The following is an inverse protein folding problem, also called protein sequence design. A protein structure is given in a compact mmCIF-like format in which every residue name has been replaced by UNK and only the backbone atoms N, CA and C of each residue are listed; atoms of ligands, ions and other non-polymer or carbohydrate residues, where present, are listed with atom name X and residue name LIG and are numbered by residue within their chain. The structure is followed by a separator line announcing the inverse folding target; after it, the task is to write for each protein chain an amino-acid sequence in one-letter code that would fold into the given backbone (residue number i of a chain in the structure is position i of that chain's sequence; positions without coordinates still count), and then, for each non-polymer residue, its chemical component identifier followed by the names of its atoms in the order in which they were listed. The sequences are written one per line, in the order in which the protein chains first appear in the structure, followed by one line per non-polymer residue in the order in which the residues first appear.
data_IF_892785886162
#
_entry.id   IF_892785886162
#
_cell.length_a   1.000
_cell.length_b   1.000
_cell.length_c   1.000
_cell.angle_alpha   90.00
_cell.angle_beta   90.00
_cell.angle_gamma   90.00
#
_symmetry.space_group_name_H-M   'P 1'
#
loop_
_entity.id
_entity.type
_entity.pdbx_description
1 polymer ?
#
# COMPACT_ATOMS: atom_id res chain seq x y z
N UNK A 1 92.25 -4.69 2.07
CA UNK A 1 90.94 -4.03 2.37
C UNK A 1 89.65 -3.78 1.18
N UNK A 2 89.26 -4.63 1.49
CA UNK A 2 88.31 -4.55 -0.43
C UNK A 2 87.05 -6.09 -0.25
N UNK A 3 86.91 -5.87 1.32
CA UNK A 3 85.55 -7.39 1.25
C UNK A 3 84.19 -7.00 1.85
N UNK A 4 83.97 -5.53 1.81
CA UNK A 4 82.98 -4.84 2.35
C UNK A 4 81.75 -4.18 1.75
N UNK A 5 82.32 -4.06 0.86
CA UNK A 5 81.14 -3.73 -0.14
C UNK A 5 79.98 -4.84 -1.13
N UNK A 6 80.28 -6.30 -1.32
CA UNK A 6 79.47 -7.43 -2.02
C UNK A 6 79.06 -8.03 -0.85
N UNK A 7 78.90 -7.36 0.42
CA UNK A 7 78.54 -8.28 1.23
C UNK A 7 76.82 -7.60 1.65
N UNK A 8 77.10 -5.93 1.81
CA UNK A 8 75.86 -5.05 1.65
C UNK A 8 75.26 -4.94 0.68
N UNK A 9 75.57 -5.15 -0.58
CA UNK A 9 74.93 -4.75 -2.32
C UNK A 9 73.45 -6.54 -2.10
N UNK A 10 74.17 -7.59 -1.98
CA UNK A 10 73.66 -8.61 -1.24
C UNK A 10 72.32 -8.71 -0.62
N UNK A 11 72.76 -8.00 0.71
CA UNK A 11 71.41 -7.97 1.97
C UNK A 11 70.28 -6.98 1.46
N UNK A 12 71.12 -5.77 0.79
CA UNK A 12 69.95 -4.79 0.09
C UNK A 12 68.76 -5.77 -0.99
N UNK A 13 69.79 -6.36 -1.56
CA UNK A 13 68.91 -6.76 -2.88
C UNK A 13 67.79 -7.95 -2.23
N UNK A 14 68.12 -8.56 -1.38
CA UNK A 14 67.53 -9.94 -0.33
C UNK A 14 66.40 -9.21 0.56
N UNK A 15 66.16 -8.85 1.02
CA UNK A 15 65.55 -7.32 2.01
C UNK A 15 64.19 -6.97 0.84
N UNK A 16 64.90 -6.37 -0.28
CA UNK A 16 63.79 -5.99 -1.41
C UNK A 16 62.86 -7.00 -2.08
N UNK A 17 63.61 -7.92 -2.35
CA UNK A 17 62.57 -9.46 -2.97
C UNK A 17 62.11 -9.64 -1.81
N UNK A 18 62.42 -9.84 -0.44
CA UNK A 18 61.46 -10.21 0.76
C UNK A 18 60.22 -9.24 0.71
N UNK A 19 60.69 -7.73 0.53
CA UNK A 19 59.63 -6.74 0.31
C UNK A 19 58.61 -6.72 -0.76
N UNK A 20 59.06 -7.45 -1.42
CA UNK A 20 58.61 -7.55 -2.89
C UNK A 20 57.09 -8.75 -3.14
N UNK A 21 57.65 -10.31 -2.48
CA UNK A 21 56.95 -11.38 -1.73
C UNK A 21 56.27 -10.78 -0.82
N UNK A 22 55.75 -9.94 0.10
CA UNK A 22 54.78 -9.41 0.75
C UNK A 22 54.07 -8.64 0.42
N UNK A 23 54.20 -8.08 -0.62
CA UNK A 23 53.34 -6.92 -1.23
C UNK A 23 52.38 -8.12 -2.33
N UNK A 24 52.98 -9.14 -2.95
CA UNK A 24 52.41 -10.36 -3.88
C UNK A 24 51.18 -10.80 -3.26
N UNK A 25 52.01 -11.84 -1.49
CA UNK A 25 50.74 -12.14 -1.13
C UNK A 25 49.59 -10.98 -0.46
N UNK A 26 49.95 -9.73 -0.01
CA UNK A 26 48.58 -9.01 0.33
C UNK A 26 47.62 -9.31 -0.74
N UNK A 27 48.41 -8.90 -2.25
CA UNK A 27 47.84 -8.82 -3.20
C UNK A 27 47.09 -10.13 -3.66
N UNK A 28 47.58 -11.43 -3.93
CA UNK A 28 46.65 -12.72 -3.85
C UNK A 28 45.69 -12.73 -3.06
N UNK A 29 45.96 -12.46 -1.67
CA UNK A 29 44.73 -12.09 -0.63
C UNK A 29 44.17 -11.57 -1.50
N UNK A 30 43.90 -10.27 -1.66
CA UNK A 30 43.10 -9.70 -2.28
C UNK A 30 42.18 -10.53 -3.03
N UNK A 31 42.87 -10.64 -4.18
CA UNK A 31 42.17 -11.57 -5.55
C UNK A 31 41.26 -12.46 -4.90
N UNK A 32 42.10 -13.49 -3.72
CA UNK A 32 41.82 -14.45 -3.58
C UNK A 32 40.04 -14.15 -2.61
N UNK A 33 39.63 -13.33 -2.30
CA UNK A 33 38.47 -12.78 -1.63
C UNK A 33 37.52 -12.11 -2.45
N UNK A 34 38.58 -11.64 -3.32
CA UNK A 34 37.48 -10.71 -4.47
C UNK A 34 37.10 -12.11 -5.34
N UNK A 35 37.88 -12.80 -6.01
CA UNK A 35 37.50 -14.01 -6.50
C UNK A 35 35.87 -14.82 -5.71
N UNK A 36 36.21 -15.10 -4.52
CA UNK A 36 35.46 -15.75 -3.62
C UNK A 36 33.92 -14.81 -3.26
N UNK A 37 34.55 -13.66 -3.28
CA UNK A 37 33.27 -13.09 -3.12
C UNK A 37 31.95 -12.13 -4.30
N UNK A 38 32.99 -12.02 -5.18
CA UNK A 38 32.59 -11.48 -6.30
C UNK A 38 32.37 -9.90 -6.25
N UNK A 39 32.88 -9.67 -5.16
CA UNK A 39 32.67 -7.67 -5.11
C UNK A 39 34.21 -7.22 -5.26
N UNK A 40 34.15 -5.66 -5.15
CA UNK A 40 35.99 -5.23 -5.15
C UNK A 40 36.47 -5.38 -4.34
N UNK A 41 35.67 -4.81 -3.04
CA UNK A 41 35.98 -4.93 -1.57
C UNK A 41 34.32 -4.86 -0.81
N UNK A 42 34.49 -5.86 0.36
CA UNK A 42 33.57 -5.55 1.65
C UNK A 42 32.97 -4.70 2.33
N UNK A 43 34.15 -3.27 2.16
CA UNK A 43 34.04 -2.35 2.70
C UNK A 43 34.07 -0.93 1.67
N UNK A 44 33.33 0.15 2.36
CA UNK A 44 32.93 0.86 1.65
C UNK A 44 34.42 2.11 1.67
N UNK A 45 35.49 1.91 2.10
CA UNK A 45 36.58 2.31 2.13
C UNK A 45 37.72 1.98 1.57
N UNK A 46 37.37 0.46 1.10
CA UNK A 46 37.96 -0.37 -0.13
C UNK A 46 37.29 -0.12 -1.75
N UNK A 47 36.38 0.56 -1.86
CA UNK A 47 35.94 1.17 -3.03
C UNK A 47 36.54 2.19 -3.82
N UNK A 48 37.19 3.09 -2.50
CA UNK A 48 37.96 4.17 -3.53
C UNK A 48 36.64 4.94 -3.71
N UNK A 49 37.40 5.66 -5.56
CA UNK A 49 36.62 6.70 -5.97
C UNK A 49 35.18 6.32 -5.78
N UNK A 50 34.72 4.88 -5.80
CA UNK A 50 33.14 4.46 -6.06
C UNK A 50 32.62 4.08 -4.70
N UNK A 51 32.99 4.66 -3.73
CA UNK A 51 32.79 4.89 -2.39
C UNK A 51 31.29 5.76 -2.36
N UNK A 52 31.39 7.08 -2.69
CA UNK A 52 30.14 7.98 -2.52
C UNK A 52 29.11 7.30 -4.39
N UNK A 53 29.48 6.99 -5.28
CA UNK A 53 28.41 6.27 -5.91
C UNK A 53 27.95 5.26 -5.40
N UNK A 54 28.44 4.49 -4.84
CA UNK A 54 27.92 2.87 -3.99
C UNK A 54 26.87 3.46 -3.19
N UNK A 55 27.25 4.66 -1.99
CA UNK A 55 26.65 5.13 -1.31
C UNK A 55 25.06 5.76 -1.12
N UNK A 56 25.60 6.46 -2.83
CA UNK A 56 24.29 7.13 -3.07
C UNK A 56 23.14 6.70 -4.03
N UNK A 57 23.92 5.58 -4.96
CA UNK A 57 22.85 4.77 -5.41
C UNK A 57 22.08 3.69 -4.22
N UNK A 58 23.24 3.27 -3.32
CA UNK A 58 22.25 2.22 -2.69
C UNK A 58 21.25 2.70 -2.01
N UNK A 59 21.28 4.06 -1.28
CA UNK A 59 20.43 4.34 -0.95
C UNK A 59 18.94 5.52 -1.52
N UNK A 60 19.42 5.23 -2.93
CA UNK A 60 18.31 5.46 -3.51
C UNK A 60 17.77 4.22 -4.07
N UNK A 61 18.19 3.04 -4.39
CA UNK A 61 17.69 1.66 -4.81
C UNK A 61 16.83 1.12 -3.19
N UNK A 62 16.83 1.67 -2.43
CA UNK A 62 16.44 1.43 -1.17
C UNK A 62 15.26 2.20 -1.18
N UNK A 63 15.46 3.90 -1.37
CA UNK A 63 14.01 4.17 -1.33
C UNK A 63 12.94 3.64 -2.47
N UNK A 64 13.60 3.83 -3.35
CA UNK A 64 12.68 2.92 -4.35
C UNK A 64 12.16 1.99 -4.60
N UNK A 65 12.80 0.47 -3.84
CA UNK A 65 12.35 -0.62 -3.30
C UNK A 65 10.95 -0.23 -2.56
N UNK A 66 11.51 0.73 -1.39
CA UNK A 66 10.37 0.53 -0.03
C UNK A 66 9.02 1.58 -1.38
N UNK A 67 8.98 2.07 -2.35
CA UNK A 67 8.02 3.06 -2.45
C UNK A 67 6.97 1.76 -3.45
N UNK A 68 7.65 1.19 -4.25
CA UNK A 68 7.49 -0.20 -4.68
C UNK A 68 6.60 -1.26 -4.06
N UNK A 69 7.43 -1.38 -2.83
CA UNK A 69 6.79 -2.42 -1.95
C UNK A 69 5.54 -1.97 -1.22
N UNK A 70 5.56 -0.33 -1.03
CA UNK A 70 4.29 0.56 -0.18
C UNK A 70 3.32 0.21 -1.77
N UNK A 71 3.45 0.62 -3.32
CA UNK A 71 2.50 0.48 -3.91
C UNK A 71 1.93 -0.86 -4.26
N UNK A 72 2.47 -1.66 -4.06
CA UNK A 72 2.41 -3.59 -3.98
C UNK A 72 1.27 -3.80 -2.78
N UNK A 73 1.96 -3.24 -1.53
CA UNK A 73 0.51 -3.32 -0.41
C UNK A 73 -0.38 -3.06 -0.10
N UNK A 74 -0.52 -1.64 -0.93
CA UNK A 74 -1.77 -0.62 -1.24
C UNK A 74 -2.60 -1.51 -2.08
N UNK A 75 -2.24 -2.24 -2.94
CA UNK A 75 -3.21 -2.63 -4.07
C UNK A 75 -4.53 -3.65 -3.35
N UNK A 76 -3.99 -4.89 -2.39
CA UNK A 76 -5.09 -5.32 -2.04
C UNK A 76 -6.03 -5.31 -1.01
N UNK A 77 -5.81 -4.25 -0.06
CA UNK A 77 -6.84 -3.09 0.67
C UNK A 77 -7.56 -2.54 -0.65
N UNK A 78 -7.29 -2.12 -1.45
CA UNK A 78 -7.80 -1.00 -2.46
C UNK A 78 -9.08 -2.26 -3.49
N UNK A 79 -8.28 -3.19 -3.84
CA UNK A 79 -9.03 -4.28 -4.45
C UNK A 79 -10.21 -4.73 -3.79
N UNK A 80 -10.65 -5.11 -2.26
CA UNK A 80 -11.20 -5.65 -1.38
C UNK A 80 -11.92 -4.21 -1.18
N UNK A 81 -11.63 -2.99 -0.52
CA UNK A 81 -13.07 -2.11 -1.05
C UNK A 81 -13.71 -1.65 -2.03
N UNK A 82 -13.00 -1.30 -3.27
CA UNK A 82 -13.04 -1.42 -4.66
C UNK A 82 -14.66 -2.61 -4.72
N UNK A 83 -14.17 -3.99 -4.58
CA UNK A 83 -15.24 -4.87 -4.45
C UNK A 83 -16.36 -4.86 -3.50
N UNK A 84 -15.91 -4.36 -2.41
CA UNK A 84 -17.13 -3.81 -1.54
C UNK A 84 -18.06 -2.83 -1.83
N UNK A 85 -17.76 -1.75 -2.47
CA UNK A 85 -18.18 -0.95 -3.17
C UNK A 85 -19.49 -1.07 -4.32
N UNK A 86 -18.44 -2.13 -4.89
CA UNK A 86 -19.29 -2.14 -6.26
C UNK A 86 -20.24 -3.51 -6.08
N UNK A 87 -20.59 -4.28 -4.73
CA UNK A 87 -22.00 -5.21 -4.31
C UNK A 87 -22.40 -4.22 -3.38
N UNK A 88 -22.13 -2.88 -2.99
CA UNK A 88 -22.95 -2.06 -2.62
C UNK A 88 -23.85 -1.53 -3.95
N UNK A 89 -23.65 -0.96 -4.59
CA UNK A 89 -23.93 -0.76 -5.75
C UNK A 89 -25.27 -1.54 -6.29
N UNK A 90 -24.86 -2.32 -6.50
CA UNK A 90 -25.65 -3.38 -7.13
C UNK A 90 -26.78 -3.49 -6.15
N UNK A 91 -26.33 -3.66 -4.63
CA UNK A 91 -27.48 -4.00 -4.08
C UNK A 91 -28.63 -2.50 -4.15
N UNK A 92 -27.81 -1.33 -4.43
CA UNK A 92 -28.50 -0.21 -4.18
C UNK A 92 -29.50 -0.45 -5.64
N UNK A 93 -28.90 -0.80 -6.87
CA UNK A 93 -29.35 -0.47 -8.03
C UNK A 93 -30.49 -1.08 -8.09
N UNK A 94 -30.59 -2.67 -6.99
CA UNK A 94 -31.66 -3.28 -7.04
C UNK A 94 -32.50 -2.73 -6.29
N UNK A 95 -32.16 -2.27 -5.37
CA UNK A 95 -33.40 -1.34 -4.52
C UNK A 95 -34.26 -0.01 -5.40
N UNK A 96 -33.42 0.57 -5.92
CA UNK A 96 -33.65 1.91 -6.89
C UNK A 96 -34.61 0.79 -7.85
N UNK A 97 -34.30 0.15 -8.73
CA UNK A 97 -35.70 -0.43 -9.07
C UNK A 97 -36.81 -1.54 -8.65
N UNK A 98 -36.68 -1.74 -7.64
CA UNK A 98 -37.65 -1.78 -6.90
C UNK A 98 -38.65 -0.92 -6.39
N UNK A 99 -38.57 0.44 -5.89
CA UNK A 99 -39.02 1.09 -5.41
C UNK A 99 -39.64 2.18 -6.39
N UNK A 100 -39.29 2.19 -7.60
CA UNK A 100 -40.14 2.81 -8.64
C UNK A 100 -41.32 1.76 -9.05
N UNK A 101 -41.59 0.62 -8.10
CA UNK A 101 -42.67 -0.59 -8.54
C UNK A 101 -43.89 -0.22 -7.39
N UNK A 102 -42.79 0.86 -6.20
CA UNK A 102 -43.77 0.87 -4.64
C UNK A 102 -44.90 2.08 -5.08
N UNK A 103 -45.65 1.86 -5.64
CA UNK A 103 -46.96 2.89 -5.90
C UNK A 103 -47.95 3.39 -5.54
N UNK A 104 -48.11 2.10 -4.31
CA UNK A 104 -48.98 2.13 -3.76
C UNK A 104 -49.88 0.73 -4.14
N UNK A 105 -50.17 0.20 -5.24
CA UNK A 105 -50.94 -0.54 -6.12
C UNK A 105 -50.96 -1.85 -5.05
N UNK A 106 -50.07 -2.54 -4.99
CA UNK A 106 -49.35 -3.83 -4.30
C UNK A 106 -48.88 -3.83 -3.05
N UNK A 107 -49.92 -3.87 -1.87
CA UNK A 107 -49.77 -3.76 -0.53
C UNK A 107 -48.75 -5.15 -0.21
N UNK A 108 -48.86 -6.70 -0.81
CA UNK A 108 -48.14 -7.14 -0.53
C UNK A 108 -46.57 -7.35 -1.15
N UNK A 109 -46.28 -6.85 -1.77
CA UNK A 109 -45.11 -6.27 -2.31
C UNK A 109 -44.31 -5.35 -1.52
N UNK A 110 -45.01 -4.25 -1.10
CA UNK A 110 -44.23 -3.34 0.52
C UNK A 110 -44.03 -4.03 1.37
N UNK A 111 -44.66 -5.23 1.86
CA UNK A 111 -43.83 -5.85 2.93
C UNK A 111 -42.78 -6.80 2.69
N UNK A 112 -42.95 -7.46 1.35
CA UNK A 112 -42.18 -8.20 0.67
C UNK A 112 -40.51 -7.56 0.65
N UNK A 113 -40.33 -6.55 0.31
CA UNK A 113 -39.79 -5.85 -0.64
C UNK A 113 -39.08 -4.70 1.23
N UNK A 114 -40.19 -3.90 2.06
CA UNK A 114 -39.33 -3.79 3.19
C UNK A 114 -38.31 -5.29 3.60
N UNK A 115 -39.17 -6.55 3.92
CA UNK A 115 -38.21 -7.69 4.86
C UNK A 115 -36.87 -7.89 3.75
N UNK A 116 -36.91 -7.72 2.64
CA UNK A 116 -35.66 -7.68 1.77
C UNK A 116 -34.58 -6.40 1.82
N UNK A 117 -35.22 -5.30 2.29
CA UNK A 117 -34.47 -4.45 2.60
C UNK A 117 -33.57 -4.54 3.76
N UNK A 118 -34.39 -4.92 4.75
CA UNK A 118 -33.92 -5.42 6.14
C UNK A 118 -32.64 -5.97 6.06
N UNK A 119 -32.78 -7.02 5.27
CA UNK A 119 -31.81 -8.53 4.90
C UNK A 119 -30.06 -7.61 4.06
N UNK A 120 -30.57 -6.42 3.07
CA UNK A 120 -30.20 -5.62 2.16
C UNK A 120 -29.02 -5.00 3.29
N UNK A 121 -29.56 -3.95 4.25
CA UNK A 121 -28.92 -3.41 4.59
C UNK A 121 -28.02 -4.07 5.58
N UNK A 122 -28.42 -5.46 6.44
CA UNK A 122 -26.95 -6.33 7.10
C UNK A 122 -26.03 -6.24 6.26
N UNK A 123 -26.39 -6.74 5.09
CA UNK A 123 -25.99 -7.04 3.65
C UNK A 123 -24.71 -6.16 3.70
N UNK A 124 -25.25 -4.72 3.51
CA UNK A 124 -24.12 -3.84 3.66
C UNK A 124 -22.96 -3.09 4.71
N UNK A 125 -23.88 -3.33 5.81
CA UNK A 125 -23.08 -3.37 6.90
C UNK A 125 -21.99 -4.99 7.03
N UNK A 126 -22.17 -5.71 6.75
CA UNK A 126 -20.93 -6.43 6.37
C UNK A 126 -20.23 -6.37 5.31
N UNK A 127 -20.55 -5.80 4.43
CA UNK A 127 -19.83 -5.07 3.27
C UNK A 127 -18.74 -4.10 3.35
N UNK A 128 -19.00 -3.17 4.26
CA UNK A 128 -18.56 -2.01 4.94
C UNK A 128 -17.45 -2.68 6.13
N UNK A 129 -17.79 -3.57 6.79
CA UNK A 129 -16.86 -4.40 7.80
C UNK A 129 -15.88 -5.61 6.99
N UNK A 130 -15.94 -5.49 5.55
CA UNK A 130 -14.45 -6.21 4.42
C UNK A 130 -13.44 -5.75 5.48
N UNK A 131 -12.42 -7.16 4.99
CA UNK A 131 -10.99 -7.14 5.99
C UNK A 131 -10.19 -7.64 4.30
N UNK A 132 -9.09 -7.35 4.60
CA UNK A 132 -8.14 -7.33 3.86
C UNK A 132 -6.97 -8.10 4.87
N UNK A 133 -6.71 -9.28 5.58
CA UNK A 133 -6.14 -9.87 6.15
C UNK A 133 -6.80 -9.53 7.15
N UNK A 134 -6.00 -8.92 8.25
CA UNK A 134 -6.47 -8.29 10.13
C UNK A 134 -7.00 -7.36 10.39
N UNK A 135 -6.86 -6.17 8.79
CA UNK A 135 -7.22 -4.80 9.16
C UNK A 135 -8.55 -4.47 7.75
N UNK A 136 -9.83 -4.15 8.75
CA UNK A 136 -10.78 -2.95 7.73
C UNK A 136 -10.67 -2.02 6.63
N UNK A 137 -10.92 -2.54 5.85
CA UNK A 137 -10.03 -1.10 4.73
C UNK A 137 -11.20 -0.22 4.19
N UNK A 138 -12.50 -0.04 4.91
CA UNK A 138 -13.27 1.09 4.82
C UNK A 138 -13.07 1.73 6.66
N UNK A 139 -12.20 1.42 7.08
CA UNK A 139 -12.03 1.97 8.48
C UNK A 139 -11.45 3.13 8.42
N UNK A 140 -10.87 3.42 7.15
CA UNK A 140 -9.36 4.77 7.56
C UNK A 140 -8.14 4.09 8.26
N UNK A 141 -8.28 5.06 9.31
CA UNK A 141 -6.79 4.66 10.00
C UNK A 141 -7.41 4.37 11.07
N UNK A 142 -8.23 3.98 11.43
CA UNK A 142 -8.91 2.91 12.65
C UNK A 142 -8.77 1.43 11.64
N UNK A 143 -7.80 1.03 11.49
CA UNK A 143 -7.99 -0.38 10.64
C UNK A 143 -8.21 -1.55 11.62
N UNK A 144 -7.83 -1.65 12.50
CA UNK A 144 -8.02 -2.70 13.79
C UNK A 144 -9.72 -3.01 14.36
N UNK A 145 -10.47 -1.50 13.90
CA UNK A 145 -11.70 -1.88 14.48
C UNK A 145 -12.66 -1.40 12.90
N UNK A 146 -14.20 -2.09 13.14
CA UNK A 146 -15.04 -2.80 12.94
C UNK A 146 -15.63 -1.19 12.29
N UNK A 147 -15.74 -1.04 10.93
CA UNK A 147 -16.35 0.49 10.44
C UNK A 147 -18.19 0.31 11.33
N UNK A 148 -18.69 -0.61 11.19
CA UNK A 148 -20.08 -0.74 12.01
C UNK A 148 -20.28 -1.88 13.10
N UNK A 149 -19.61 -1.53 14.22
CA UNK A 149 -19.04 -2.52 15.02
C UNK A 149 -20.50 -3.06 15.85
N UNK A 150 -21.98 -2.83 15.81
CA UNK A 150 -23.01 -3.45 16.66
C UNK A 150 -23.57 -3.82 15.26
N UNK A 151 -24.98 -4.49 15.64
CA UNK A 151 -26.05 -4.98 14.68
C UNK A 151 -26.66 -3.54 14.14
N UNK A 152 -27.01 -3.60 13.15
CA UNK A 152 -27.08 -2.35 12.31
C UNK A 152 -28.50 -2.00 12.73
N UNK A 153 -29.42 -3.23 12.72
CA UNK A 153 -31.08 -3.21 12.76
C UNK A 153 -31.27 -2.64 14.38
N UNK A 154 -30.60 -2.25 15.57
CA UNK A 154 -30.38 -2.32 16.44
C UNK A 154 -30.17 -0.67 16.83
N UNK A 155 -29.68 -0.02 15.52
CA UNK A 155 -28.65 1.43 15.86
C UNK A 155 -29.51 2.50 16.01
N UNK A 156 -29.44 3.40 16.42
CA UNK A 156 -30.16 4.52 16.58
C UNK A 156 -30.76 4.89 15.27
N UNK A 157 -29.90 4.99 14.56
CA UNK A 157 -30.56 5.39 13.02
C UNK A 157 -31.47 4.74 12.31
N UNK A 158 -31.31 3.04 12.42
CA UNK A 158 -32.22 2.59 11.90
C UNK A 158 -33.65 2.52 12.93
N UNK A 159 -33.79 2.92 14.31
CA UNK A 159 -35.11 2.68 15.37
C UNK A 159 -35.28 4.21 14.92
N UNK A 160 -34.14 5.17 14.60
CA UNK A 160 -35.08 6.78 14.37
C UNK A 160 -35.63 7.18 13.03
N UNK A 161 -34.87 6.23 11.77
CA UNK A 161 -35.81 5.94 10.73
C UNK A 161 -37.32 5.25 10.74
N UNK A 162 -37.00 4.08 11.36
CA UNK A 162 -38.01 3.42 11.39
C UNK A 162 -39.55 4.03 12.47
N UNK A 163 -38.91 5.13 13.12
CA UNK A 163 -40.17 5.79 14.36
C UNK A 163 -41.28 7.11 13.08
N UNK A 164 -39.66 7.61 12.67
CA UNK A 164 -40.34 8.37 11.62
C UNK A 164 -41.21 8.10 10.46
N UNK A 165 -40.96 6.85 9.88
CA UNK A 165 -41.70 6.38 8.61
C UNK A 165 -43.14 6.06 9.38
N UNK A 166 -43.17 5.49 10.79
CA UNK A 166 -44.15 4.60 11.02
C UNK A 166 -45.27 6.04 11.91
N UNK A 167 -44.67 6.81 11.90
CA UNK A 167 -45.56 8.49 11.82
C UNK A 167 -45.71 9.18 11.03
N UNK A 168 -45.51 8.86 9.70
CA UNK A 168 -45.96 9.14 8.30
C UNK A 168 -47.27 10.30 8.21
N UNK A 169 -47.99 9.34 8.72
CA UNK A 169 -49.59 9.66 8.62
C UNK A 169 -50.19 11.11 9.53
N UNK A 170 -49.09 11.42 10.80
CA UNK A 170 -49.57 12.22 11.23
C UNK A 170 -48.22 13.34 11.38
N UNK A 171 -47.08 13.04 10.93
CA UNK A 171 -46.28 14.11 10.21
C UNK A 171 -45.68 14.83 9.09
N UNK A 172 -46.62 13.98 7.78
CA UNK A 172 -46.43 14.48 6.66
C UNK A 172 -45.23 14.18 6.29
N UNK A 173 -45.34 13.43 4.82
CA UNK A 173 -43.55 13.03 3.87
C UNK A 173 -42.69 14.15 3.94
N UNK A 174 -42.90 15.46 4.14
CA UNK A 174 -41.88 16.60 3.80
C UNK A 174 -41.15 15.76 5.51
N UNK A 175 -41.67 15.95 6.70
CA UNK A 175 -41.02 16.08 7.96
C UNK A 175 -40.55 14.44 7.98
N UNK A 176 -41.49 13.40 7.79
CA UNK A 176 -40.94 11.99 7.63
C UNK A 176 -39.42 12.38 7.24
N UNK A 177 -39.43 12.58 5.62
CA UNK A 177 -38.09 12.73 4.83
C UNK A 177 -36.94 13.68 5.89
N UNK A 178 -37.22 14.47 6.22
CA UNK A 178 -36.72 15.84 7.35
C UNK A 178 -35.95 14.62 8.34
N UNK A 179 -36.52 13.84 9.15
CA UNK A 179 -36.25 13.35 10.00
C UNK A 179 -35.73 12.02 9.71
N UNK A 180 -35.77 11.42 8.59
CA UNK A 180 -35.23 10.21 8.11
C UNK A 180 -33.53 11.05 7.92
N UNK A 181 -33.53 11.52 6.87
CA UNK A 181 -32.14 12.66 6.73
C UNK A 181 -31.56 12.99 8.04
N UNK A 182 -31.89 13.49 9.40
CA UNK A 182 -31.38 13.63 10.25
C UNK A 182 -31.01 12.45 11.29
N UNK A 183 -31.38 11.35 10.61
CA UNK A 183 -31.16 10.25 11.55
C UNK A 183 -30.03 9.53 11.02
N UNK A 184 -29.69 9.91 9.73
CA UNK A 184 -28.81 9.31 8.61
C UNK A 184 -27.56 9.83 8.97
N UNK A 185 -27.57 11.10 8.60
CA UNK A 185 -26.59 12.59 8.78
C UNK A 185 -25.93 12.49 9.99
N UNK A 186 -26.49 11.65 11.27
CA UNK A 186 -26.23 12.10 12.68
C UNK A 186 -24.78 11.14 13.30
N UNK A 187 -24.36 12.02 13.95
CA UNK A 187 -22.40 11.50 14.06
C UNK A 187 -22.88 11.15 15.73
N UNK A 188 -23.84 11.28 16.58
CA UNK A 188 -23.92 11.65 17.79
C UNK A 188 -24.03 9.98 18.35
N UNK A 189 -23.20 9.46 19.52
CA UNK A 189 -23.31 8.41 20.07
C UNK A 189 -23.92 7.71 20.17
N UNK A 190 -24.70 6.37 19.84
CA UNK A 190 -25.88 5.87 20.13
C UNK A 190 -26.64 5.97 19.11
N UNK A 191 -26.71 7.07 17.60
CA UNK A 191 -27.45 7.33 16.70
C UNK A 191 -26.64 6.88 15.70
N UNK A 192 -24.98 7.10 15.40
CA UNK A 192 -25.03 6.41 14.53
C UNK A 192 -24.22 5.18 14.58
N UNK A 193 -24.39 4.40 13.19
CA UNK A 193 -23.97 3.05 13.42
C UNK A 193 -22.46 2.69 13.20
N UNK A 194 -21.65 3.59 12.81
CA UNK A 194 -20.46 3.90 12.61
C UNK A 194 -19.78 3.35 14.10
N UNK A 195 -18.46 3.12 13.68
CA UNK A 195 -17.62 3.10 15.08
C UNK A 195 -17.28 4.83 15.69
N UNK A 196 -16.92 5.22 16.79
CA UNK A 196 -16.55 6.45 16.92
C UNK A 196 -15.41 7.20 16.04
N UNK A 197 -14.75 6.29 15.81
CA UNK A 197 -13.78 7.12 15.20
C UNK A 197 -14.29 7.45 13.61
N UNK A 198 -15.37 6.53 12.82
CA UNK A 198 -15.90 7.36 11.70
C UNK A 198 -17.07 8.17 11.98
N UNK A 199 -17.69 8.43 13.22
CA UNK A 199 -18.76 9.12 13.26
C UNK A 199 -17.92 10.42 13.74
N UNK A 200 -17.13 11.12 13.55
CA UNK A 200 -16.38 12.19 13.35
C UNK A 200 -17.09 13.18 12.21
N UNK A 201 -16.99 14.54 12.51
CA UNK A 201 -17.64 15.89 11.00
C UNK A 201 -16.64 15.20 10.34
N UNK A 202 -16.96 15.49 8.93
CA UNK A 202 -16.12 15.24 7.52
C UNK A 202 -15.03 15.80 7.53
N UNK A 203 -15.06 17.01 7.74
CA UNK A 203 -13.56 17.68 8.03
C UNK A 203 -12.19 16.92 8.76
N UNK A 204 -12.97 16.47 9.90
CA UNK A 204 -12.16 15.38 10.64
C UNK A 204 -11.47 14.44 9.70
N UNK A 205 -12.81 13.36 9.20
CA UNK A 205 -12.32 12.22 8.74
C UNK A 205 -11.63 12.38 7.26
N UNK A 206 -11.13 13.51 6.73
CA UNK A 206 -10.19 13.71 5.79
C UNK A 206 -9.09 13.24 6.21
N UNK A 207 -8.57 13.90 7.65
CA UNK A 207 -7.69 13.09 8.00
C UNK A 207 -6.96 11.85 8.18
N UNK A 208 -8.03 11.27 8.19
CA UNK A 208 -8.42 9.38 8.31
C UNK A 208 -8.10 8.38 7.59
N UNK A 209 -8.28 9.30 6.23
CA UNK A 209 -7.97 8.82 4.60
C UNK A 209 -6.62 7.78 4.76
N UNK A 210 -6.34 6.58 4.94
CA UNK A 210 -5.12 6.12 4.25
C UNK A 210 -4.51 6.82 3.05
N UNK A 211 -3.03 7.05 3.02
CA UNK A 211 -2.57 7.29 1.80
C UNK A 211 -1.27 6.55 1.47
N UNK A 212 -0.83 6.35 0.69
CA UNK A 212 0.20 5.48 0.26
C UNK A 212 1.47 6.38 -0.55
N UNK A 213 2.98 6.10 0.29
CA UNK A 213 3.67 7.18 -0.47
C UNK A 213 5.05 6.17 -1.61
N UNK A 214 4.27 6.98 -3.04
CA UNK A 214 5.11 5.99 -4.10
C UNK A 214 6.31 6.44 -5.01
N UNK A 215 6.76 7.66 -3.78
CA UNK A 215 7.95 8.74 -4.41
C UNK A 215 8.23 9.82 -3.48
N UNK A 216 8.87 10.58 -3.65
CA UNK A 216 10.01 11.66 -2.65
C UNK A 216 8.80 12.11 -1.96
N UNK A 217 7.97 12.86 -3.06
CA UNK A 217 7.01 13.89 -3.11
C UNK A 217 5.46 13.54 -3.41
N UNK A 218 5.12 11.99 -3.45
CA UNK A 218 4.13 11.32 -4.37
C UNK A 218 3.62 10.66 -3.24
N UNK A 219 2.34 10.82 -2.90
CA UNK A 219 1.30 9.95 -2.36
C UNK A 219 -0.38 9.97 -2.74
N UNK A 220 -0.49 8.91 -2.79
CA UNK A 220 -1.92 8.19 -3.73
C UNK A 220 -2.47 7.89 -2.41
N UNK A 221 -3.82 8.70 -2.29
CA UNK A 221 -4.90 8.12 -1.24
C UNK A 221 -5.28 7.00 -1.95
N UNK A 222 -5.04 5.55 -0.57
CA UNK A 222 -5.30 4.28 -1.18
C UNK A 222 -6.21 3.74 -0.28
N UNK A 223 -7.16 4.80 0.50
CA UNK A 223 -8.48 4.15 1.17
C UNK A 223 -9.19 4.79 1.23
N UNK A 224 -10.40 4.35 1.14
CA UNK A 224 -11.95 4.76 1.61
C UNK A 224 -12.54 5.19 3.50
N UNK A 225 -13.49 5.98 3.37
CA UNK A 225 -14.46 5.45 4.69
C UNK A 225 -15.57 4.72 4.62
N UNK A 226 -15.63 4.44 5.71
CA UNK A 226 -17.61 3.61 5.62
C UNK A 226 -18.40 4.87 6.16
N UNK A 227 -18.20 5.67 6.32
CA UNK A 227 -19.02 6.76 6.80
C UNK A 227 -19.03 8.38 5.82
N UNK A 228 -18.04 8.60 5.00
CA UNK A 228 -17.96 9.78 4.26
C UNK A 228 -17.27 9.32 2.65
N UNK A 229 -17.55 10.02 1.76
CA UNK A 229 -17.20 9.98 0.39
C UNK A 229 -16.12 9.96 0.27
N UNK A 230 -15.19 9.67 -0.86
CA UNK A 230 -14.07 9.24 -1.20
C UNK A 230 -13.30 10.99 -1.94
N UNK A 231 -13.88 11.11 -2.71
CA UNK A 231 -13.51 12.29 -3.88
C UNK A 231 -14.66 12.80 -4.31
N UNK A 232 -15.52 11.88 -4.81
CA UNK A 232 -17.07 12.53 -5.58
C UNK A 232 -17.80 12.85 -4.24
N UNK A 233 -18.55 13.96 -4.82
CA UNK A 233 -19.67 14.65 -3.50
C UNK A 233 -20.89 14.13 -4.18
N UNK A 234 -21.72 13.49 -2.93
CA UNK A 234 -23.20 13.25 -3.02
C UNK A 234 -23.78 14.87 -3.20
N UNK A 235 -24.73 14.59 -4.40
CA UNK A 235 -25.21 15.75 -4.83
C UNK A 235 -26.59 15.14 -4.51
N UNK A 236 -27.55 16.11 -4.64
CA UNK A 236 -29.09 15.66 -4.74
C UNK A 236 -29.93 16.42 -3.18
N UNK A 237 -31.54 16.60 -3.40
CA UNK A 237 -32.19 17.63 -2.21
C UNK A 237 -31.78 17.02 -1.15
N UNK A 238 -31.67 15.91 -0.92
CA UNK A 238 -32.15 14.64 0.19
C UNK A 238 -30.85 13.84 0.39
N UNK A 239 -29.79 14.68 0.36
CA UNK A 239 -27.93 13.83 1.17
C UNK A 239 -27.92 14.07 2.22
N UNK A 240 -27.44 12.81 2.81
CA UNK A 240 -26.40 13.35 3.94
C UNK A 240 -25.18 13.93 4.10
N UNK A 241 -24.65 14.27 2.57
CA UNK A 241 -23.42 14.37 2.08
C UNK A 241 -22.55 13.08 1.74
N UNK A 242 -23.11 11.89 1.98
CA UNK A 242 -22.38 10.55 2.03
C UNK A 242 -23.31 9.31 1.47
N UNK A 243 -22.59 9.05 0.35
CA UNK A 243 -23.35 8.29 -0.44
C UNK A 243 -23.66 6.68 0.42
N UNK A 244 -22.68 6.44 1.15
CA UNK A 244 -23.14 5.19 1.98
C UNK A 244 -24.20 5.57 3.35
N UNK A 245 -24.33 6.26 3.38
CA UNK A 245 -25.05 6.85 4.69
C UNK A 245 -26.59 6.67 3.87
N UNK A 246 -26.76 7.49 2.66
CA UNK A 246 -27.53 7.65 1.69
C UNK A 246 -28.26 6.42 1.29
N UNK A 247 -27.59 5.15 1.59
CA UNK A 247 -28.03 3.91 1.00
C UNK A 247 -28.25 3.40 2.16
N UNK A 248 -27.98 3.69 2.96
CA UNK A 248 -28.55 2.73 4.28
C UNK A 248 -29.34 3.61 4.76
N UNK A 249 -29.66 4.54 4.72
CA UNK A 249 -31.17 5.41 5.00
C UNK A 249 -31.99 4.56 4.24
N UNK A 250 -32.39 5.20 2.70
CA UNK A 250 -32.92 4.36 1.91
C UNK A 250 -33.44 3.14 2.04
N UNK A 251 -32.33 1.79 2.37
CA UNK A 251 -32.50 0.53 2.45
C UNK A 251 -33.24 0.67 4.13
N UNK A 252 -32.84 1.25 5.49
CA UNK A 252 -33.93 1.66 6.33
C UNK A 252 -35.38 2.40 6.30
N UNK A 253 -35.12 3.22 5.44
CA UNK A 253 -37.02 3.70 5.47
C UNK A 253 -37.98 2.82 4.20
N UNK A 254 -37.13 2.00 3.07
CA UNK A 254 -37.76 0.69 2.43
C UNK A 254 -38.23 -0.06 3.69
N UNK A 255 -37.46 -0.67 4.50
CA UNK A 255 -37.40 -1.60 5.74
C UNK A 255 -38.47 -1.26 6.57
N UNK A 256 -38.56 -0.08 6.92
CA UNK A 256 -39.50 0.58 7.83
C UNK A 256 -40.96 0.77 7.07
N UNK A 257 -41.00 1.10 5.54
CA UNK A 257 -42.62 0.93 4.91
C UNK A 257 -43.85 -0.86 5.50
N UNK A 258 -44.52 -0.66 5.40
CA UNK A 258 -45.68 -1.68 5.48
C UNK A 258 -46.46 -1.29 4.49
N UNK A 259 -47.43 -2.57 4.51
CA UNK A 259 -48.87 -2.07 3.45
C UNK A 259 -49.83 -1.70 3.80
N UNK A 260 -49.64 -1.48 5.04
CA UNK A 260 -50.67 -0.41 6.26
C UNK A 260 -50.87 1.23 5.76
N UNK A 261 -49.05 1.43 5.31
CA UNK A 261 -49.27 2.62 5.22
C UNK A 261 -48.96 3.25 3.42
N UNK A 262 -49.42 1.95 2.52
CA UNK A 262 -49.88 2.17 1.26
C UNK A 262 -51.19 3.10 0.75
N UNK A 263 -51.97 3.36 1.68
CA UNK A 263 -52.81 4.44 1.25
C UNK A 263 -52.60 5.94 2.66
N UNK A 264 -52.09 5.53 3.05
CA UNK A 264 -51.27 6.86 3.98
C UNK A 264 -51.04 8.58 3.20
N UNK A 265 -51.68 9.46 3.44
CA UNK A 265 -51.21 10.45 2.53
C UNK A 265 -49.47 10.54 3.06
N UNK A 266 -48.93 11.01 1.79
CA UNK A 266 -47.32 11.31 1.65
C UNK A 266 -46.60 10.18 1.43
N UNK A 267 -47.18 8.87 1.50
CA UNK A 267 -46.26 7.75 1.61
C UNK A 267 -45.72 7.56 -0.54
N UNK A 268 -46.48 8.22 -1.61
CA UNK A 268 -45.84 8.15 -2.81
C UNK A 268 -44.62 8.78 -2.93
N UNK A 269 -44.36 10.13 -1.77
CA UNK A 269 -43.68 11.45 -1.56
C UNK A 269 -42.26 10.44 -0.88
N UNK A 270 -42.37 9.98 0.36
CA UNK A 270 -41.28 9.60 0.81
C UNK A 270 -40.50 8.24 -0.20
N UNK A 271 -41.53 7.67 -1.01
CA UNK A 271 -40.59 6.34 -1.67
C UNK A 271 -40.11 6.86 -2.64
N UNK A 272 -40.82 8.32 -3.63
CA UNK A 272 -40.17 9.10 -4.43
C UNK A 272 -38.94 9.59 -4.37
N UNK A 273 -38.77 10.18 -2.86
CA UNK A 273 -37.59 11.01 -2.15
C UNK A 273 -36.68 9.66 -2.10
N UNK A 274 -36.80 8.57 -1.64
CA UNK A 274 -36.14 7.15 -1.16
C UNK A 274 -35.53 6.95 -2.47
N UNK A 275 -36.27 7.07 -2.92
CA UNK A 275 -36.04 6.57 -4.74
C UNK A 275 -34.48 7.60 -5.60
N UNK A 276 -35.16 8.90 -5.78
CA UNK A 276 -34.26 9.75 -5.93
C UNK A 276 -32.90 9.36 -5.07
N UNK A 277 -32.97 9.82 -4.04
CA UNK A 277 -31.77 9.57 -3.02
C UNK A 277 -31.17 8.52 -3.76
N UNK A 278 -31.29 7.09 -3.74
CA UNK A 278 -31.08 5.98 -3.66
C UNK A 278 -30.33 6.15 -5.42
N UNK A 279 -30.85 6.94 -6.79
CA UNK A 279 -30.16 7.33 -7.57
C UNK A 279 -28.85 7.93 -7.64
N UNK A 280 -29.06 9.30 -6.64
CA UNK A 280 -28.13 10.02 -6.41
C UNK A 280 -26.87 9.49 -5.84
N UNK A 281 -27.32 8.72 -4.56
CA UNK A 281 -25.99 7.64 -3.79
C UNK A 281 -25.66 6.98 -4.94
N UNK A 282 -26.35 6.20 -6.02
CA UNK A 282 -25.26 5.01 -6.65
C UNK A 282 -24.50 6.34 -7.70
N UNK A 283 -24.99 7.06 -8.03
CA UNK A 283 -23.84 7.69 -8.93
C UNK A 283 -23.16 8.44 -8.70
N UNK A 284 -22.80 9.06 -7.56
CA UNK A 284 -21.96 9.05 -6.05
C UNK A 284 -20.75 8.56 -6.10
N UNK A 285 -21.18 7.08 -5.85
CA UNK A 285 -20.51 6.16 -4.96
C UNK A 285 -19.68 5.01 -6.48
N UNK A 286 -20.31 5.15 -7.93
CA UNK A 286 -19.84 4.74 -9.22
C UNK A 286 -18.74 5.92 -9.70
N UNK A 287 -19.05 6.95 -9.22
CA UNK A 287 -17.98 7.91 -9.40
C UNK A 287 -16.82 7.97 -8.54
N UNK A 288 -16.83 7.27 -7.40
CA UNK A 288 -15.95 6.91 -6.22
C UNK A 288 -14.92 5.79 -6.72
N UNK A 289 -15.91 4.81 -6.99
CA UNK A 289 -15.07 3.27 -7.90
C UNK A 289 -14.62 3.97 -8.90
N UNK A 290 -14.93 4.23 -9.61
CA UNK A 290 -14.17 4.85 -11.06
C UNK A 290 -12.73 5.53 -10.65
N UNK A 291 -13.07 6.60 -9.65
CA UNK A 291 -11.53 7.21 -8.97
C UNK A 291 -11.09 6.16 -8.64
N UNK A 292 -11.60 5.17 -7.65
CA UNK A 292 -10.32 3.97 -7.48
C UNK A 292 -10.01 3.05 -8.51
N UNK A 293 -10.68 2.97 -9.18
CA UNK A 293 -9.73 2.43 -10.13
C UNK A 293 -9.23 2.81 -10.87
N UNK A 294 -9.09 4.25 -11.84
CA UNK A 294 -7.93 5.00 -11.95
C UNK A 294 -6.51 5.22 -10.86
N UNK A 295 -6.79 5.13 -9.70
CA UNK A 295 -5.68 5.22 -8.63
C UNK A 295 -5.16 3.69 -8.58
N UNK A 296 -6.05 2.38 -8.37
CA UNK A 296 -5.15 1.58 -8.75
C UNK A 296 -4.42 1.36 -10.34
N UNK A 297 -5.06 1.72 -11.19
CA UNK A 297 -4.25 1.81 -12.52
C UNK A 297 -2.75 2.63 -12.43
N UNK A 298 -2.78 3.37 -11.88
CA UNK A 298 -1.66 4.27 -11.56
C UNK A 298 -0.58 3.74 -10.57
N UNK A 299 -0.59 3.18 -9.41
CA UNK A 299 -0.47 2.11 -8.71
C UNK A 299 0.29 1.33 -9.72
N UNK A 300 -0.39 0.42 -10.23
CA UNK A 300 0.60 -0.66 -11.03
C UNK A 300 1.30 -0.13 -11.83
N UNK A 301 1.03 0.80 -12.77
CA UNK A 301 2.21 1.70 -13.23
C UNK A 301 3.15 2.18 -13.41
N UNK A 302 3.15 3.26 -11.82
CA UNK A 302 4.07 3.23 -10.60
C UNK A 302 4.86 1.88 -10.10
N UNK A 303 4.05 1.38 -9.96
CA UNK A 303 4.99 -0.20 -9.68
C UNK A 303 6.30 -0.86 -10.80
N UNK A 304 5.84 -1.09 -11.94
CA UNK A 304 6.57 -0.94 -12.83
C UNK A 304 7.63 -0.14 -12.92
N UNK A 305 7.10 0.65 -13.22
CA UNK A 305 8.13 2.13 -13.35
C UNK A 305 9.37 1.98 -12.30
N UNK A 306 9.18 2.23 -10.94
CA UNK A 306 9.95 1.95 -9.67
C UNK A 306 10.52 0.32 -10.05
N UNK A 307 10.00 -0.60 -10.54
CA UNK A 307 11.08 -1.91 -11.09
C UNK A 307 11.74 -1.94 -12.05
N UNK A 308 11.74 -0.88 -12.67
CA UNK A 308 12.38 -0.87 -14.25
C UNK A 308 13.84 0.09 -13.19
N UNK A 309 12.96 1.12 -12.71
CA UNK A 309 14.16 1.90 -12.05
C UNK A 309 15.33 1.43 -11.17
N UNK A 310 14.41 0.29 -10.00
CA UNK A 310 15.00 -0.11 -9.26
C UNK A 310 16.25 -1.21 -9.88
N UNK A 311 15.49 -2.12 -10.93
CA UNK A 311 17.12 -2.55 -11.57
C UNK A 311 17.89 -2.01 -12.44
N UNK A 312 18.08 -0.45 -13.22
CA UNK A 312 18.47 0.15 -13.57
C UNK A 312 20.09 0.59 -12.81
N UNK A 313 19.25 0.76 -11.04
CA UNK A 313 20.25 1.22 -10.08
C UNK A 313 20.93 0.21 -9.53
N UNK A 314 19.88 -1.03 -9.28
CA UNK A 314 20.94 -2.30 -9.39
C UNK A 314 22.40 -2.46 -10.24
N UNK A 315 22.06 -2.58 -11.82
CA UNK A 315 22.67 -2.47 -12.59
C UNK A 315 23.84 -1.39 -12.05
N UNK A 316 23.81 -0.07 -11.49
CA UNK A 316 24.75 0.61 -11.58
C UNK A 316 25.82 0.41 -10.41
N UNK A 317 24.59 -0.06 -8.99
CA UNK A 317 25.56 -0.59 -8.16
C UNK A 317 26.55 -1.60 -8.16
N UNK A 318 26.06 -2.89 -8.90
CA UNK A 318 26.55 -3.77 -9.80
C UNK A 318 28.14 -3.78 -10.03
N UNK A 319 27.79 -2.76 -10.86
CA UNK A 319 29.10 -1.72 -12.05
C UNK A 319 30.11 -1.08 -10.85
N UNK A 320 30.04 -1.03 -10.01
CA UNK A 320 30.45 0.27 -8.62
C UNK A 320 31.21 -1.23 -7.79
N UNK A 321 30.66 -2.42 -7.61
CA UNK A 321 30.78 -2.76 -6.30
C UNK A 321 31.07 -4.57 -7.00
N UNK A 322 30.97 -4.53 -8.36
CA UNK A 322 31.36 -5.97 -8.61
C UNK A 322 32.67 -6.39 -9.37
N UNK A 323 33.29 -7.07 -9.20
CA UNK A 323 34.90 -7.49 -9.82
C UNK A 323 34.30 -8.16 -11.46
N UNK A 324 35.10 -8.26 -12.33
CA UNK A 324 34.98 -8.64 -13.66
C UNK A 324 35.72 -10.07 -12.82
N UNK A 325 34.56 -10.90 -12.57
CA UNK A 325 35.79 -12.49 -12.86
C UNK A 325 36.39 -13.10 -13.37
N UNK A 326 36.22 -12.77 -14.74
CA UNK A 326 37.09 -13.52 -16.12
C UNK A 326 38.76 -12.33 -15.61
N UNK A 327 38.38 -11.00 -15.45
CA UNK A 327 39.97 -10.17 -15.09
C UNK A 327 40.68 -10.91 -13.79
N UNK A 328 39.65 -10.64 -12.99
CA UNK A 328 40.26 -11.65 -11.33
C UNK A 328 40.94 -12.80 -11.26
N UNK A 329 40.25 -13.78 -12.11
CA UNK A 329 41.23 -14.68 -12.23
C UNK A 329 41.90 -14.87 -12.68
N UNK A 330 42.23 -13.99 -14.13
CA UNK A 330 43.64 -13.95 -14.79
C UNK A 330 44.48 -13.25 -13.84
N UNK A 331 44.40 -12.61 -13.13
CA UNK A 331 45.48 -11.54 -12.20
C UNK A 331 45.19 -12.30 -11.27
N UNK A 332 44.68 -13.32 -10.45
CA UNK A 332 44.93 -14.32 -9.48
C UNK A 332 45.97 -15.31 -9.85
N UNK A 333 45.67 -15.99 -11.02
CA UNK A 333 46.51 -16.92 -11.97
C UNK A 333 48.07 -16.12 -12.35
N UNK A 334 48.18 -15.25 -12.58
CA UNK A 334 49.43 -14.54 -12.56
C UNK A 334 49.95 -14.11 -11.58
N UNK A 335 49.41 -13.68 -10.67
CA UNK A 335 49.80 -13.28 -8.87
C UNK A 335 50.61 -14.52 -8.43
N UNK A 336 49.70 -15.50 -8.76
CA UNK A 336 50.23 -16.80 -8.01
C UNK A 336 51.41 -17.27 -8.64
N UNK A 337 51.59 -17.15 -10.21
CA UNK A 337 52.81 -17.55 -11.03
C UNK A 337 53.82 -16.40 -10.53
N UNK A 338 53.57 -15.34 -10.08
CA UNK A 338 54.87 -14.33 -9.86
C UNK A 338 55.68 -14.65 -8.34
N UNK A 339 54.12 -15.32 -7.79
CA UNK A 339 54.82 -15.42 -6.46
C UNK A 339 55.67 -16.83 -6.36
N UNK A 340 55.36 -17.45 -7.06
CA UNK A 340 56.05 -18.89 -6.83
C UNK A 340 57.32 -18.64 -7.93
N UNK A 341 57.31 -17.80 -9.02
CA UNK A 341 58.82 -17.06 -9.15
C UNK A 341 59.55 -16.81 -8.39
N UNK A 342 58.91 -15.55 -7.52
CA UNK A 342 59.87 -14.84 -6.43
C UNK A 342 60.61 -15.94 -5.33
N UNK A 343 59.68 -17.06 -5.07
CA UNK A 343 60.31 -18.07 -4.31
C UNK A 343 61.87 -18.64 -4.89
N UNK A 344 61.36 -19.42 -5.78
CA UNK A 344 62.23 -19.98 -6.81
C UNK A 344 63.64 -18.74 -6.89
N UNK A 345 63.70 -17.72 -6.99
CA UNK A 345 64.75 -16.73 -7.15
C UNK A 345 65.01 -16.63 -5.72
N UNK A 346 64.60 -16.49 -4.68
CA UNK A 346 65.06 -16.45 -3.17
C UNK A 346 65.56 -17.77 -2.77
N UNK A 347 65.04 -18.79 -3.07
CA UNK A 347 65.55 -19.93 -3.44
C UNK A 347 67.12 -20.18 -3.87
N UNK A 348 67.36 -19.52 -5.00
CA UNK A 348 68.49 -19.09 -6.00
C UNK A 348 69.68 -18.81 -4.96
N UNK A 349 68.84 -17.45 -4.79
CA UNK A 349 69.93 -15.83 -4.08
C UNK A 349 70.72 -16.67 -2.79
N UNK A 350 69.75 -17.34 -2.13
CA UNK A 350 70.31 -18.16 -0.83
C UNK A 350 71.32 -19.42 -1.01
N UNK A 351 71.07 -20.20 -2.10
CA UNK A 351 72.02 -21.21 -2.24
C UNK A 351 73.28 -20.28 -3.12
N UNK A 352 73.18 -19.15 -3.46
CA UNK A 352 74.73 -18.38 -4.04
C UNK A 352 75.27 -17.77 -3.14
N UNK A 353 74.47 -17.69 -2.15
CA UNK A 353 75.07 -16.71 -1.02
C UNK A 353 75.72 -17.77 0.06
N UNK A 354 75.14 -18.63 0.11
CA UNK A 354 75.80 -20.06 0.36
C UNK A 354 77.19 -20.56 0.50
N UNK A 355 76.96 -20.99 -0.74
CA UNK A 355 78.38 -20.91 -1.55
C UNK A 355 79.25 -19.96 -1.85
N UNK A 356 78.78 -18.82 -1.68
CA UNK A 356 79.85 -17.66 -1.74
C UNK A 356 80.58 -17.68 0.33
N UNK A 357 79.71 -18.58 0.96
CA UNK A 357 80.31 -18.04 2.63
C UNK A 357 81.24 -19.34 2.61
N UNK A 358 81.01 -20.54 2.12
CA UNK A 358 81.60 -21.71 1.93
C UNK A 358 82.84 -21.82 1.32
N UNK A 359 82.94 -21.10 0.45
CA UNK A 359 84.10 -21.35 -1.04
C UNK A 359 85.02 -20.30 -0.71
N UNK A 360 85.19 -19.09 0.10
CA UNK A 360 86.17 -18.86 0.68
C UNK A 360 86.99 -18.97 1.97
#
# INVERSE_FOLDING_TARGET
MQVNSSVAYGNGTLAQVIGDGAVIRRQLATLTQQAGDGLVSDTLSGLGAGAGGSLTLGSSLTAVQTWQTNAQTASGPMQTAQSALSQISDIASSFFAQTAALNGINATAIDTTAASARDALKQVAGLLNSKFGDVFVLAGGDSANAPVPNDIMVSGMVTGISAAVGNLGVAGAAATIGATLAAASSNAVGVSPFSAALSQPAAVLQGYRPAVQIGANERVPSGLLASANGDVASTGISTTGSYIRDVMRALATIGALSSGQATVVGFGALVQDTHTSLGDAISALNGDAGVMGNRQATLTARQQSLGDTATALQGQVSTINDVDMATTLSRLTATQTQLQASYQLLGTLRSLSLATILGG
#
